data_IF_212313517167
#
_entry.id   IF_212313517167
#
_cell.length_a   1.000
_cell.length_b   1.000
_cell.length_c   1.000
_cell.angle_alpha   90.00
_cell.angle_beta   90.00
_cell.angle_gamma   90.00
#
_symmetry.space_group_name_H-M   'P 1'
#
loop_
_entity.id
_entity.type
_entity.pdbx_description
1 polymer ?
#
# COMPACT_ATOMS: atom_id res chain seq x y z
N UNK A 1 45.25 -13.00 -79.30
CA UNK A 1 45.12 -14.39 -79.53
C UNK A 1 45.13 -14.81 -77.99
N UNK A 2 43.74 -15.04 -77.64
CA UNK A 2 43.49 -16.26 -76.75
C UNK A 2 41.91 -15.93 -76.61
N UNK A 3 40.81 -16.39 -76.83
CA UNK A 3 39.78 -16.64 -76.70
C UNK A 3 39.29 -18.09 -75.92
N UNK A 4 38.59 -17.46 -74.81
CA UNK A 4 37.22 -18.73 -74.25
C UNK A 4 36.55 -18.16 -73.68
N UNK A 5 35.08 -18.83 -73.70
CA UNK A 5 34.28 -18.53 -73.41
C UNK A 5 33.79 -18.67 -71.44
N UNK A 6 32.95 -18.05 -70.84
CA UNK A 6 32.24 -18.78 -69.94
C UNK A 6 30.68 -18.11 -69.69
N UNK A 7 29.66 -19.25 -69.61
CA UNK A 7 28.07 -18.59 -69.41
C UNK A 7 28.18 -19.42 -67.78
N UNK A 8 27.21 -18.44 -67.14
CA UNK A 8 26.18 -19.18 -66.53
C UNK A 8 25.26 -18.29 -65.61
N UNK A 9 24.20 -18.38 -64.62
CA UNK A 9 23.72 -17.66 -63.99
C UNK A 9 23.33 -18.44 -62.49
N UNK A 10 23.21 -17.14 -61.59
CA UNK A 10 22.06 -17.79 -60.59
C UNK A 10 22.35 -16.90 -59.44
N UNK A 11 21.10 -15.70 -59.45
CA UNK A 11 19.78 -16.16 -58.55
C UNK A 11 20.13 -15.88 -56.97
N UNK A 12 19.72 -14.77 -56.53
CA UNK A 12 18.87 -14.54 -54.97
C UNK A 12 18.24 -13.34 -55.10
N UNK A 13 17.30 -12.97 -54.90
CA UNK A 13 16.66 -11.91 -54.23
C UNK A 13 16.70 -12.03 -52.90
N UNK A 14 16.44 -10.62 -52.31
CA UNK A 14 16.33 -11.13 -50.99
C UNK A 14 15.33 -9.45 -50.70
N UNK A 15 14.17 -9.49 -50.41
CA UNK A 15 13.11 -9.22 -50.30
C UNK A 15 12.89 -8.94 -48.76
N UNK A 16 12.73 -7.15 -48.49
CA UNK A 16 11.94 -6.59 -47.55
C UNK A 16 12.11 -7.12 -46.36
N UNK A 17 12.11 -6.30 -45.12
CA UNK A 17 11.54 -5.97 -43.76
C UNK A 17 11.85 -4.62 -42.90
N UNK A 18 11.41 -3.86 -43.21
CA UNK A 18 10.82 -2.60 -42.51
C UNK A 18 10.45 -2.74 -41.20
N UNK A 19 11.24 -2.72 -40.50
CA UNK A 19 10.70 -3.08 -39.07
C UNK A 19 10.25 -2.22 -37.86
N UNK A 20 8.66 -2.42 -37.68
CA UNK A 20 8.59 -1.32 -37.03
C UNK A 20 8.48 -1.47 -35.51
N UNK A 21 9.22 -0.46 -34.99
CA UNK A 21 9.84 0.00 -33.78
C UNK A 21 8.83 0.35 -33.22
N UNK A 22 8.29 -0.57 -32.04
CA UNK A 22 7.00 0.34 -31.53
C UNK A 22 7.70 0.33 -30.02
N UNK A 23 8.05 1.64 -29.63
CA UNK A 23 8.78 1.84 -28.27
C UNK A 23 7.85 2.17 -27.19
N UNK A 24 7.36 0.63 -26.32
CA UNK A 24 6.43 0.99 -25.53
C UNK A 24 6.79 1.52 -24.45
N UNK A 25 6.90 2.96 -23.99
CA UNK A 25 7.24 3.60 -22.54
C UNK A 25 6.78 3.66 -21.80
N UNK A 26 6.92 2.30 -20.76
CA UNK A 26 6.72 2.21 -19.39
C UNK A 26 6.78 3.96 -18.64
N UNK A 27 5.20 4.10 -18.50
CA UNK A 27 5.20 5.03 -17.40
C UNK A 27 5.18 4.31 -15.95
N UNK A 28 5.93 4.43 -15.28
CA UNK A 28 6.32 3.88 -13.95
C UNK A 28 5.22 5.36 -13.18
N UNK A 29 3.52 4.81 -13.37
CA UNK A 29 3.06 5.63 -11.86
C UNK A 29 3.71 5.11 -10.67
N UNK A 30 4.55 6.30 -10.24
CA UNK A 30 4.53 6.32 -8.63
C UNK A 30 3.25 6.71 -7.81
N UNK A 31 2.81 5.76 -7.31
CA UNK A 31 1.95 6.44 -6.35
C UNK A 31 2.32 7.74 -5.55
N UNK A 32 1.48 8.60 -5.81
CA UNK A 32 2.17 9.95 -5.13
C UNK A 32 1.31 9.71 -3.55
N UNK A 33 2.53 10.62 -2.44
CA UNK A 33 2.20 10.68 -1.18
C UNK A 33 0.59 11.02 -0.87
N UNK A 34 -0.01 10.51 -0.36
CA UNK A 34 -1.28 11.07 0.15
C UNK A 34 -2.23 11.17 1.68
N UNK A 35 -0.49 11.22 2.19
CA UNK A 35 -0.83 11.47 3.82
C UNK A 35 0.30 12.44 4.18
N UNK A 36 0.45 13.04 5.22
CA UNK A 36 1.04 13.79 5.50
C UNK A 36 0.90 13.74 7.18
N UNK A 37 1.78 13.00 8.13
CA UNK A 37 1.69 12.82 9.72
C UNK A 37 2.98 12.62 10.26
N UNK A 38 2.57 12.37 11.26
CA UNK A 38 3.56 11.42 12.29
C UNK A 38 3.49 10.05 13.15
N UNK A 39 4.00 9.17 13.33
CA UNK A 39 3.91 8.22 14.84
C UNK A 39 5.26 8.42 15.46
N UNK A 40 5.12 8.13 16.32
CA UNK A 40 6.31 8.26 17.69
C UNK A 40 5.69 6.98 18.97
N UNK A 41 6.85 6.34 18.91
CA UNK A 41 6.38 5.23 19.19
C UNK A 41 7.87 4.98 20.38
N UNK A 42 8.04 5.33 21.80
CA UNK A 42 8.60 5.40 22.83
C UNK A 42 8.79 3.86 23.52
N UNK A 43 9.98 2.84 22.88
CA UNK A 43 9.75 1.78 23.25
C UNK A 43 10.93 1.31 24.44
N UNK A 44 10.84 0.66 25.34
CA UNK A 44 12.30 0.84 26.34
C UNK A 44 13.63 1.44 25.78
N UNK A 45 13.83 1.05 24.61
CA UNK A 45 14.99 1.22 24.44
C UNK A 45 15.38 2.37 22.97
N UNK A 46 14.89 2.61 22.37
CA UNK A 46 14.05 3.21 21.65
C UNK A 46 13.17 4.00 20.93
N UNK A 47 13.45 5.07 20.78
CA UNK A 47 12.49 6.19 20.25
C UNK A 47 12.08 5.58 18.96
N UNK A 48 11.13 5.63 18.00
CA UNK A 48 10.84 5.14 16.98
C UNK A 48 9.90 6.72 16.04
N UNK A 49 10.50 7.26 15.18
CA UNK A 49 9.55 8.59 14.07
C UNK A 49 9.78 8.22 12.93
N UNK A 50 8.10 7.61 12.96
CA UNK A 50 7.76 6.86 11.45
C UNK A 50 7.33 8.48 10.88
N UNK A 51 7.48 8.71 9.82
CA UNK A 51 6.76 9.99 8.75
C UNK A 51 5.81 9.07 8.22
N UNK A 52 4.63 9.32 8.14
CA UNK A 52 2.83 8.72 7.98
C UNK A 52 2.96 9.36 5.94
N UNK A 53 3.66 8.90 5.39
CA UNK A 53 3.99 9.48 3.63
C UNK A 53 2.67 9.05 3.10
N UNK A 54 1.86 7.42 3.32
CA UNK A 54 1.19 7.02 2.75
C UNK A 54 0.02 6.58 3.29
N UNK A 55 -1.64 6.60 2.83
CA UNK A 55 -2.95 6.11 3.70
C UNK A 55 -3.06 5.69 2.42
N UNK A 56 -3.52 4.22 3.50
CA UNK A 56 -4.25 3.11 2.45
C UNK A 56 -5.60 2.68 2.61
N UNK A 57 -6.72 2.54 2.38
CA UNK A 57 -7.59 2.42 2.59
C UNK A 57 -8.36 1.05 1.71
N UNK A 58 -8.49 0.15 2.61
CA UNK A 58 -8.98 -1.24 2.07
C UNK A 58 -10.14 -1.65 3.03
N UNK A 59 -11.22 -3.00 2.56
CA UNK A 59 -12.35 -3.21 3.34
C UNK A 59 -11.76 -5.06 2.79
N UNK A 60 -12.67 -5.59 4.06
CA UNK A 60 -12.42 -6.81 3.77
C UNK A 60 -13.62 -7.68 4.83
N UNK A 61 -13.32 -8.96 5.38
CA UNK A 61 -14.01 -9.48 6.44
C UNK A 61 -13.32 -8.89 7.63
N UNK A 62 -13.87 -8.97 8.76
CA UNK A 62 -12.75 -8.88 10.06
C UNK A 62 -12.71 -10.77 10.30
N UNK A 63 -11.22 -10.19 10.95
CA UNK A 63 -10.29 -11.32 11.29
C UNK A 63 -11.34 -12.51 12.44
N UNK A 64 -12.04 -11.85 13.15
CA UNK A 64 -13.12 -12.56 13.94
C UNK A 64 -14.20 -13.27 13.83
N UNK A 65 -14.74 -12.51 13.26
CA UNK A 65 -16.24 -12.39 12.19
C UNK A 65 -16.44 -12.42 10.80
N UNK A 66 -15.71 -13.48 10.03
CA UNK A 66 -15.94 -13.46 8.93
C UNK A 66 -17.07 -12.75 7.68
N UNK A 67 -18.26 -13.04 8.75
CA UNK A 67 -19.39 -11.92 8.13
C UNK A 67 -19.75 -10.97 8.50
N UNK A 68 -18.88 -10.17 9.39
CA UNK A 68 -18.43 -8.46 9.30
C UNK A 68 -17.74 -8.14 8.45
N UNK A 69 -17.78 -7.08 7.89
CA UNK A 69 -17.09 -6.08 7.12
C UNK A 69 -16.57 -5.23 7.48
N UNK A 70 -15.40 -5.46 7.58
CA UNK A 70 -14.55 -3.69 8.21
C UNK A 70 -13.89 -2.58 7.04
N UNK A 71 -13.87 -1.45 7.52
CA UNK A 71 -12.96 -0.58 6.74
C UNK A 71 -11.75 -0.67 7.87
N UNK A 72 -10.33 -0.67 6.84
CA UNK A 72 -8.94 -0.13 7.48
C UNK A 72 -8.29 0.35 7.20
N UNK A 73 -7.98 1.57 7.56
CA UNK A 73 -6.65 2.58 7.24
C UNK A 73 -5.30 1.88 7.26
N UNK A 74 -4.44 1.95 6.81
CA UNK A 74 -3.46 1.17 6.69
C UNK A 74 -2.19 2.88 6.44
N UNK A 75 -1.53 3.26 7.51
CA UNK A 75 -0.58 4.04 7.26
C UNK A 75 0.80 3.95 7.59
N UNK A 76 1.83 4.07 6.46
CA UNK A 76 2.85 3.86 6.58
C UNK A 76 3.66 5.02 5.70
N UNK A 77 5.12 4.56 6.35
CA UNK A 77 6.38 5.61 5.45
C UNK A 77 7.00 5.34 4.26
N UNK A 78 6.91 4.22 3.78
CA UNK A 78 6.88 3.84 2.16
C UNK A 78 5.48 2.95 1.68
N UNK A 79 5.36 3.66 0.24
CA UNK A 79 4.38 2.81 0.02
C UNK A 79 4.81 1.09 -0.85
N UNK A 80 3.28 0.42 -0.17
CA UNK A 80 3.15 -1.12 -0.44
C UNK A 80 2.36 -1.50 -1.14
N UNK A 81 1.68 -0.44 -2.16
CA UNK A 81 0.39 -0.85 -2.69
C UNK A 81 0.74 -2.11 -4.00
N UNK A 82 1.95 -2.81 -4.11
CA UNK A 82 2.19 -3.94 -4.38
C UNK A 82 1.93 -4.83 -4.31
N UNK A 83 2.53 -5.13 -2.88
CA UNK A 83 1.98 -6.17 -1.65
C UNK A 83 0.06 -5.94 -0.82
N UNK A 84 0.15 -4.76 -1.16
CA UNK A 84 -1.27 -5.08 -0.49
C UNK A 84 -2.37 -5.97 -2.00
N UNK A 85 -1.83 -5.56 -3.44
CA UNK A 85 -2.74 -5.38 -4.54
C UNK A 85 -2.28 -6.91 -4.18
N UNK A 86 -0.96 -7.65 -3.86
CA UNK A 86 -0.40 -9.20 -4.45
C UNK A 86 -1.30 -9.91 -3.03
N UNK A 87 -1.98 -9.43 -2.05
CA UNK A 87 -2.29 -10.37 -1.04
C UNK A 87 -3.86 -10.88 -1.47
N UNK A 88 -3.98 -12.29 -1.34
CA UNK A 88 -5.58 -12.95 -1.45
C UNK A 88 -6.29 -12.57 -0.45
N UNK A 89 -5.81 -12.71 0.77
CA UNK A 89 -6.34 -12.49 2.10
C UNK A 89 -6.16 -10.82 2.92
N UNK A 90 -6.96 -10.55 3.79
CA UNK A 90 -6.59 -9.12 4.26
C UNK A 90 -5.46 -9.05 5.11
N UNK A 91 -5.46 -10.68 6.10
CA UNK A 91 -4.31 -10.65 6.90
C UNK A 91 -2.87 -10.84 6.74
N UNK A 92 -2.73 -10.84 5.05
CA UNK A 92 -1.69 -11.69 4.45
C UNK A 92 -1.01 -9.59 4.45
N UNK A 93 -1.52 -8.60 4.02
CA UNK A 93 -1.25 -7.37 4.25
C UNK A 93 -0.37 -6.97 5.71
N UNK A 94 -1.19 -7.74 6.50
CA UNK A 94 -0.12 -6.96 8.20
C UNK A 94 1.48 -7.28 8.41
N UNK A 95 2.08 -8.42 7.22
CA UNK A 95 3.05 -8.75 8.04
C UNK A 95 4.03 -7.76 6.96
N UNK A 96 3.39 -6.74 5.92
CA UNK A 96 3.58 -5.89 5.25
C UNK A 96 4.15 -4.75 6.03
N UNK A 97 3.07 -4.66 6.75
CA UNK A 97 3.16 -3.01 7.49
C UNK A 97 4.30 -2.60 8.28
N UNK A 98 4.95 -1.69 7.90
CA UNK A 98 5.86 -1.01 8.69
C UNK A 98 5.15 0.57 8.76
N UNK A 99 4.57 0.55 10.21
CA UNK A 99 3.24 1.54 10.40
C UNK A 99 2.50 1.44 11.17
N UNK A 100 1.11 2.04 11.17
CA UNK A 100 -0.04 1.61 11.44
C UNK A 100 -0.97 1.29 11.09
N UNK A 101 -2.00 0.46 11.12
CA UNK A 101 -3.18 0.22 11.20
C UNK A 101 -4.44 0.50 11.92
N UNK A 102 -5.54 0.98 11.29
CA UNK A 102 -6.95 1.13 12.20
C UNK A 102 -8.16 0.61 11.72
N UNK A 103 -8.88 -0.52 12.25
CA UNK A 103 -10.13 -0.60 11.84
C UNK A 103 -10.87 -0.04 12.78
N UNK A 104 -12.01 0.51 11.75
CA UNK A 104 -12.88 1.61 11.83
C UNK A 104 -13.93 0.83 12.60
N UNK A 105 -14.62 -0.34 11.94
CA UNK A 105 -15.89 -1.29 12.05
C UNK A 105 -15.87 -2.02 13.02
N UNK A 106 -14.83 -2.53 13.26
CA UNK A 106 -14.78 -3.87 13.91
C UNK A 106 -15.32 -4.07 15.40
N UNK A 107 -14.96 -2.86 16.18
CA UNK A 107 -15.70 -2.74 17.74
C UNK A 107 -16.35 -1.80 18.21
N UNK A 108 -16.58 -1.11 19.07
CA UNK A 108 -17.31 -0.30 19.43
C UNK A 108 -16.50 1.44 19.69
N UNK A 109 -15.01 0.77 19.42
CA UNK A 109 -14.30 1.50 19.39
C UNK A 109 -12.67 1.57 17.92
N UNK A 110 -12.53 2.56 17.70
CA UNK A 110 -11.38 2.28 16.94
C UNK A 110 -10.16 1.07 17.50
N UNK A 111 -10.11 0.34 16.57
CA UNK A 111 -8.64 -0.68 17.17
C UNK A 111 -7.69 -0.57 16.30
N UNK A 112 -6.32 -0.55 16.94
CA UNK A 112 -5.17 0.01 16.05
C UNK A 112 -4.02 -1.17 16.55
N UNK A 113 -3.02 -1.19 15.50
CA UNK A 113 -2.20 -1.94 15.71
C UNK A 113 -0.92 -0.97 15.46
N UNK A 114 0.20 -0.67 15.55
CA UNK A 114 1.65 -0.67 15.23
C UNK A 114 2.62 -1.54 15.33
N UNK A 115 2.91 -1.89 14.11
CA UNK A 115 4.30 -2.71 13.66
C UNK A 115 5.53 -2.00 13.46
N UNK A 116 6.91 -1.81 13.90
CA UNK A 116 8.04 -1.31 13.59
C UNK A 116 9.13 -2.12 13.69
N UNK A 117 10.52 -1.52 13.23
CA UNK A 117 11.77 -2.15 13.47
C UNK A 117 11.43 -4.11 12.74
N UNK A 118 10.67 -3.73 11.42
CA UNK A 118 10.83 -5.12 10.56
C UNK A 118 9.66 -6.15 11.25
N UNK A 119 8.75 -5.77 12.18
CA UNK A 119 7.77 -5.98 12.91
C UNK A 119 8.23 -7.10 14.13
N UNK A 120 9.62 -6.40 14.94
CA UNK A 120 10.30 -6.95 15.72
C UNK A 120 9.37 -6.04 17.28
N UNK A 121 9.19 -4.46 16.91
CA UNK A 121 8.34 -3.96 17.86
C UNK A 121 6.40 -4.11 17.39
N UNK A 122 6.27 -4.61 18.04
CA UNK A 122 4.40 -4.55 18.21
C UNK A 122 3.57 -4.05 19.22
N UNK A 123 2.92 -3.13 19.10
CA UNK A 123 1.96 -2.60 19.88
C UNK A 123 0.69 -2.53 19.34
N UNK A 124 -0.46 -3.22 20.07
CA UNK A 124 -1.79 -2.91 19.69
C UNK A 124 -2.83 -2.24 21.18
N UNK A 125 -3.48 -1.54 20.32
CA UNK A 125 -5.04 -0.54 21.62
C UNK A 125 -6.17 -0.26 20.82
N UNK A 126 -6.85 0.56 21.56
CA UNK A 126 -8.33 1.14 21.22
C UNK A 126 -8.03 2.61 21.61
N UNK A 127 -8.72 3.43 20.61
CA UNK A 127 -8.83 4.38 21.00
C UNK A 127 -10.24 5.25 20.71
N UNK A 128 -11.10 5.85 21.42
CA UNK A 128 -12.00 6.28 21.19
C UNK A 128 -12.34 7.14 20.10
N UNK A 129 -13.67 6.94 19.12
CA UNK A 129 -13.99 7.04 17.74
C UNK A 129 -13.74 9.00 17.22
N UNK A 130 -13.60 9.70 18.02
CA UNK A 130 -13.41 11.01 18.18
C UNK A 130 -12.08 11.45 17.95
N UNK A 131 -11.04 10.49 17.66
CA UNK A 131 -10.08 10.91 17.63
C UNK A 131 -9.36 10.20 16.11
N UNK A 132 -10.43 10.19 15.50
CA UNK A 132 -10.92 10.18 13.72
C UNK A 132 -12.31 10.99 13.88
N UNK A 133 -11.15 12.06 12.73
CA UNK A 133 -11.97 13.09 12.08
C UNK A 133 -12.15 12.53 10.33
N UNK A 134 -13.50 12.73 10.01
CA UNK A 134 -13.74 12.31 8.42
C UNK A 134 -13.72 13.43 7.68
N UNK A 135 -13.29 13.84 6.58
CA UNK A 135 -13.72 14.80 5.65
C UNK A 135 -14.54 14.01 4.53
N UNK A 136 -14.27 13.64 4.41
CA UNK A 136 -14.81 12.02 3.80
C UNK A 136 -15.07 10.71 3.87
N UNK A 137 -16.33 10.45 4.23
CA UNK A 137 -16.30 9.17 4.71
C UNK A 137 -17.25 8.25 3.07
N UNK A 138 -17.14 7.77 2.42
CA UNK A 138 -17.52 6.87 1.45
C UNK A 138 -17.03 5.18 1.22
N UNK A 139 -17.35 4.54 0.82
CA UNK A 139 -17.43 3.24 0.55
C UNK A 139 -16.15 2.90 -0.41
N UNK A 140 -15.89 4.33 -1.47
CA UNK A 140 -14.75 4.58 -2.29
C UNK A 140 -13.70 5.33 -1.82
N UNK A 141 -14.03 5.75 -0.79
CA UNK A 141 -12.88 7.21 -0.17
C UNK A 141 -12.79 7.33 1.32
N UNK A 142 -11.80 7.28 1.93
CA UNK A 142 -11.82 8.23 3.05
C UNK A 142 -10.89 9.39 3.32
N UNK A 143 -11.28 10.10 3.82
CA UNK A 143 -10.20 11.59 3.70
C UNK A 143 -10.64 12.18 4.86
N UNK A 144 -9.64 12.62 5.88
CA UNK A 144 -9.74 13.20 6.95
C UNK A 144 -9.17 13.22 8.01
N UNK A 145 -8.53 13.13 9.51
CA UNK A 145 -7.34 13.73 10.26
C UNK A 145 -7.61 12.59 11.53
N UNK A 146 -6.53 11.41 11.77
CA UNK A 146 -6.56 10.71 12.36
C UNK A 146 -5.51 11.21 13.66
N UNK A 147 -5.90 11.58 15.02
CA UNK A 147 -5.06 12.05 15.75
C UNK A 147 -5.36 11.71 17.79
N UNK A 148 -4.45 11.14 18.19
CA UNK A 148 -4.61 10.39 19.67
C UNK A 148 -3.19 10.44 19.54
N UNK A 149 -2.70 10.44 21.31
CA UNK A 149 -1.84 10.47 22.35
C UNK A 149 -1.97 9.33 23.31
N UNK A 150 -1.55 8.24 22.66
CA UNK A 150 -1.48 6.97 24.41
C UNK A 150 -0.25 6.83 24.91
N UNK A 151 0.63 7.58 25.20
CA UNK A 151 2.25 7.62 25.38
C UNK A 151 2.15 7.91 27.41
N UNK A 152 1.32 8.27 27.70
CA UNK A 152 1.39 8.29 29.03
C UNK A 152 0.97 6.87 29.73
N UNK A 153 0.43 5.75 28.61
CA UNK A 153 -0.07 4.36 28.39
C UNK A 153 1.56 3.49 27.82
N UNK A 154 2.37 4.03 27.25
CA UNK A 154 3.26 3.20 26.97
C UNK A 154 2.97 3.16 25.21
N UNK A 155 2.00 3.60 25.06
CA UNK A 155 1.72 3.52 23.58
C UNK A 155 2.01 5.00 22.58
N UNK A 156 1.94 4.04 21.71
CA UNK A 156 1.69 5.57 20.78
C UNK A 156 1.43 6.99 20.76
N UNK A 157 2.03 8.20 19.95
CA UNK A 157 1.22 9.48 19.33
C UNK A 157 1.31 9.60 18.35
N UNK A 158 0.31 9.88 17.75
CA UNK A 158 -0.22 9.42 16.32
C UNK A 158 -0.99 10.94 15.98
N UNK A 159 -0.48 12.11 15.04
CA UNK A 159 -1.21 13.02 14.10
C UNK A 159 -1.17 12.75 12.84
N UNK A 160 -2.35 12.25 11.97
CA UNK A 160 -1.84 12.04 10.42
C UNK A 160 -3.25 12.90 10.04
N UNK A 161 -3.22 13.39 8.26
CA UNK A 161 -4.04 13.96 7.98
C UNK A 161 -3.96 13.21 6.74
N UNK A 162 -4.83 12.77 5.82
CA UNK A 162 -5.22 11.69 4.58
C UNK A 162 -6.25 11.49 4.14
N UNK A 163 -5.83 11.49 2.67
CA UNK A 163 -6.71 11.35 1.73
C UNK A 163 -6.40 9.79 0.63
N UNK A 164 -7.42 8.58 1.46
CA UNK A 164 -7.22 7.68 1.00
C UNK A 164 -7.91 7.11 0.20
N UNK A 165 -8.12 6.79 -1.49
CA UNK A 165 -9.11 6.22 -2.31
C UNK A 165 -8.75 4.81 -1.62
N UNK A 166 -9.94 3.50 -1.74
CA UNK A 166 -10.27 2.38 -2.01
C UNK A 166 -9.42 1.82 -2.93
N UNK A 167 -8.10 0.94 -1.82
CA UNK A 167 -7.15 0.31 -2.66
C UNK A 167 -7.57 -1.11 -3.20
N UNK A 168 -8.40 -1.89 -2.04
CA UNK A 168 -8.47 -3.14 -2.40
C UNK A 168 -9.84 -3.62 -1.49
N UNK A 169 -10.49 -4.18 -1.93
CA UNK A 169 -11.75 -5.14 -1.11
C UNK A 169 -11.32 -6.48 -1.14
N UNK A 170 -11.01 -7.01 0.31
CA UNK A 170 -10.62 -8.79 0.17
C UNK A 170 -12.04 -9.61 0.49
N UNK A 171 -11.49 -10.28 -0.42
CA UNK A 171 -13.01 -11.52 0.03
C UNK A 171 -12.95 -12.36 1.10
N UNK A 172 -11.95 -11.96 1.57
CA UNK A 172 -11.08 -13.73 2.31
C UNK A 172 -10.33 -12.47 3.70
N UNK A 173 -10.27 -13.01 5.15
CA UNK A 173 -10.02 -12.61 6.15
C UNK A 173 -8.25 -13.02 6.42
N UNK A 174 -8.25 -14.12 5.92
CA UNK A 174 -7.20 -15.32 6.00
C UNK A 174 -7.33 -16.43 4.97
#
# INVERSE_FOLDING_TARGET
MKIRYNFQHHFRLVSGLTGFAVFFALLAFVAADNSKGKLVYKGPKKVFNVDLQFARFVSGPDAFDDKKKIRRLIFTGTNIDSKIKSCDAMNCVDVHIEGLQVDLDAAPRLLYWVSLNGQLVQYSGTVVNETLSLTTDSKERLAGTLKFDQSAAGGPTVEVTFDAPLLKTFAKAR
#
